data_IF_049030979085
#
_entry.id   IF_049030979085
#
_cell.length_a   1.000
_cell.length_b   1.000
_cell.length_c   1.000
_cell.angle_alpha   90.00
_cell.angle_beta   90.00
_cell.angle_gamma   90.00
#
_symmetry.space_group_name_H-M   'P 1'
#
loop_
_entity.id
_entity.type
_entity.pdbx_description
1 polymer ?
#
# COMPACT_ATOMS: atom_id res chain seq x y z
N UNK A 1 -3.65 -7.92 2.29
CA UNK A 1 -3.76 -6.92 2.96
C UNK A 1 -5.11 -5.87 3.39
N UNK A 2 -5.02 -5.58 4.62
CA UNK A 2 -6.29 -4.89 4.99
C UNK A 2 -6.15 -3.66 5.33
N UNK A 3 -7.62 -3.15 4.43
CA UNK A 3 -6.90 -1.80 5.04
C UNK A 3 -8.59 -0.85 5.41
N UNK A 4 -8.36 0.52 6.08
CA UNK A 4 -9.53 0.86 6.31
C UNK A 4 -10.41 1.76 5.15
N UNK A 5 -11.44 2.06 6.21
CA UNK A 5 -12.67 2.97 4.93
C UNK A 5 -11.87 4.24 4.02
N UNK A 6 -10.93 4.77 4.55
CA UNK A 6 -10.47 5.65 3.79
C UNK A 6 -8.96 4.70 2.52
N UNK A 7 -9.11 4.11 2.82
CA UNK A 7 -7.68 3.26 1.50
C UNK A 7 -6.81 3.08 3.00
N UNK A 8 -6.31 3.80 4.02
CA UNK A 8 -5.01 3.72 4.77
C UNK A 8 -4.65 1.95 4.99
N UNK A 9 -3.89 1.34 4.99
CA UNK A 9 -3.13 0.18 5.18
C UNK A 9 -3.19 -0.09 6.59
N UNK A 10 -4.07 -1.16 6.80
CA UNK A 10 -3.91 -2.18 8.71
C UNK A 10 -2.95 -2.66 8.04
N UNK A 11 -2.81 -3.51 7.64
CA UNK A 11 -1.77 -4.96 7.76
C UNK A 11 -1.33 -5.24 6.82
N UNK A 12 0.09 -6.13 6.30
CA UNK A 12 0.18 -6.31 6.02
C UNK A 12 0.44 -8.17 5.67
N UNK A 13 0.44 -8.58 4.45
CA UNK A 13 0.50 -9.82 4.60
C UNK A 13 2.12 -10.19 4.22
N UNK A 14 3.32 -10.72 5.40
CA UNK A 14 4.61 -11.30 4.32
C UNK A 14 4.85 -12.28 3.61
N UNK A 15 5.31 -12.27 3.33
CA UNK A 15 6.01 -13.61 2.31
C UNK A 15 6.03 -14.73 2.91
N UNK A 16 6.21 -14.68 4.84
CA UNK A 16 5.90 -16.16 5.57
C UNK A 16 4.94 -16.23 6.09
N UNK A 17 4.17 -15.63 5.30
CA UNK A 17 2.30 -16.53 5.81
C UNK A 17 1.97 -15.61 7.07
N UNK A 18 2.82 -15.19 7.71
CA UNK A 18 2.60 -14.19 8.99
C UNK A 18 1.96 -12.86 8.80
N UNK A 19 1.01 -12.31 9.37
CA UNK A 19 0.19 -11.01 8.91
C UNK A 19 1.14 -9.93 10.06
N UNK A 20 2.02 -9.01 9.29
CA UNK A 20 2.73 -8.05 10.11
C UNK A 20 1.47 -5.98 10.27
N UNK A 21 0.88 -6.05 11.28
CA UNK A 21 0.22 -5.25 11.34
C UNK A 21 1.32 -3.44 11.13
N UNK A 22 0.64 -2.17 10.28
CA UNK A 22 1.34 -1.07 10.37
C UNK A 22 1.55 -0.96 11.81
N UNK A 23 2.38 -0.17 12.02
CA UNK A 23 2.28 1.03 13.62
C UNK A 23 2.24 2.24 13.16
N UNK A 24 3.00 2.69 12.03
CA UNK A 24 2.81 4.02 11.51
C UNK A 24 2.82 4.26 10.14
N UNK A 25 1.75 4.89 9.21
CA UNK A 25 2.21 5.57 7.64
C UNK A 25 3.16 7.03 8.09
N UNK A 26 3.89 6.93 7.26
CA UNK A 26 5.04 8.23 7.22
C UNK A 26 4.28 9.00 6.22
N UNK A 27 3.96 8.79 4.88
CA UNK A 27 3.97 9.35 4.15
C UNK A 27 2.60 8.70 3.00
N UNK A 28 2.02 9.41 2.19
CA UNK A 28 1.04 8.96 1.46
C UNK A 28 0.69 9.56 0.35
N UNK A 29 1.19 9.24 -0.85
CA UNK A 29 1.27 10.33 -2.61
C UNK A 29 0.62 9.00 -3.54
N UNK A 30 -0.02 9.37 -4.34
CA UNK A 30 -0.96 9.02 -5.18
C UNK A 30 -0.37 9.55 -6.88
N UNK A 31 0.05 8.60 -7.90
CA UNK A 31 0.74 8.60 -9.02
C UNK A 31 -0.60 8.36 -9.70
N UNK A 32 -1.28 9.17 -10.52
CA UNK A 32 -2.07 9.20 -11.83
C UNK A 32 -1.43 9.19 -13.21
N UNK A 33 -1.14 8.27 -13.80
CA UNK A 33 -0.28 8.46 -15.13
C UNK A 33 -0.82 7.60 -16.63
N UNK A 34 -0.58 8.06 -17.68
CA UNK A 34 -1.00 6.96 -18.46
C UNK A 34 -2.42 7.15 -18.81
N UNK A 35 -3.31 8.18 -18.35
CA UNK A 35 -4.73 7.61 -18.52
C UNK A 35 -5.30 8.03 -19.96
N UNK A 36 -4.47 8.32 -20.85
CA UNK A 36 -4.75 8.51 -22.63
C UNK A 36 -4.56 6.98 -23.32
N UNK A 37 -4.25 6.10 -22.39
CA UNK A 37 -4.03 4.85 -22.84
C UNK A 37 -4.22 4.02 -22.06
N UNK A 38 -3.43 3.52 -21.18
CA UNK A 38 -3.78 2.10 -20.45
C UNK A 38 -3.47 3.22 -18.98
N UNK A 39 -4.31 3.65 -18.20
CA UNK A 39 -4.66 4.45 -17.08
C UNK A 39 -3.70 3.66 -16.02
N UNK A 40 -2.64 4.45 -15.27
CA UNK A 40 -2.09 3.77 -14.27
C UNK A 40 -2.71 4.89 -13.35
N UNK A 41 -3.18 4.33 -12.40
CA UNK A 41 -3.45 4.83 -10.76
C UNK A 41 -3.61 3.84 -9.73
N UNK A 42 -2.36 4.59 -9.01
CA UNK A 42 -1.88 3.97 -7.86
C UNK A 42 -1.85 4.63 -6.87
N UNK A 43 -2.23 4.52 -5.53
CA UNK A 43 -1.98 5.08 -4.03
C UNK A 43 -1.05 4.43 -3.35
N UNK A 44 0.41 5.24 -3.12
CA UNK A 44 1.26 4.73 -2.44
C UNK A 44 1.81 5.29 -1.11
N UNK A 45 2.15 4.43 -0.26
CA UNK A 45 2.17 4.34 1.31
C UNK A 45 3.93 3.90 1.63
N UNK A 46 4.45 5.13 2.61
CA UNK A 46 5.38 4.42 3.34
C UNK A 46 4.93 4.28 4.52
N UNK A 47 5.17 3.32 5.47
CA UNK A 47 4.74 2.44 6.48
C UNK A 47 5.55 1.74 7.38
N UNK A 48 5.64 1.78 8.52
CA UNK A 48 6.40 1.15 9.51
C UNK A 48 5.50 0.25 9.76
N UNK A 49 6.46 -0.92 10.07
CA UNK A 49 5.18 -2.05 10.50
C UNK A 49 6.19 -2.02 12.02
N UNK A 50 4.91 -2.81 12.92
CA UNK A 50 5.50 -2.96 14.05
C UNK A 50 6.84 -3.73 14.91
N UNK A 51 7.25 -4.37 13.69
CA UNK A 51 9.09 -4.57 14.10
C UNK A 51 9.76 -3.65 13.88
N UNK A 52 9.14 -2.62 13.15
CA UNK A 52 9.86 -1.17 13.36
C UNK A 52 10.81 -1.01 12.01
N UNK A 53 10.34 -1.86 10.91
CA UNK A 53 10.95 -2.10 9.77
C UNK A 53 9.73 -1.05 8.67
N UNK A 54 10.76 -0.20 8.32
CA UNK A 54 10.37 0.72 6.89
C UNK A 54 9.47 -0.47 6.03
N UNK A 55 8.27 -0.59 4.96
CA UNK A 55 7.94 -0.58 3.91
C UNK A 55 6.71 0.12 2.90
N UNK A 56 7.34 0.24 1.86
CA UNK A 56 7.00 0.61 0.77
C UNK A 56 5.47 -0.27 0.03
N UNK A 57 4.43 0.47 -0.33
CA UNK A 57 2.99 -0.34 -0.75
C UNK A 57 2.44 0.44 -1.11
N UNK A 58 1.42 -0.16 -2.56
CA UNK A 58 0.85 0.54 -3.07
C UNK A 58 -0.55 -0.03 -3.44
N UNK A 59 -1.81 0.49 -3.62
CA UNK A 59 -3.16 0.08 -3.87
C UNK A 59 -2.74 0.46 -5.49
N UNK A 60 -2.87 -0.44 -6.45
CA UNK A 60 -3.34 -0.37 -7.70
C UNK A 60 -5.08 -0.05 -7.70
N UNK A 61 -5.19 1.64 -8.24
CA UNK A 61 -6.68 1.59 -7.96
C UNK A 61 -7.53 1.64 -9.16
N UNK A 62 -6.52 1.26 -10.42
CA UNK A 62 -7.31 0.15 -11.74
C UNK A 62 -7.51 -1.25 -11.68
N UNK A 63 -6.46 -2.15 -11.35
CA UNK A 63 -6.53 -3.28 -10.88
C UNK A 63 -7.45 -4.06 -9.62
N UNK A 64 -7.67 -2.71 -8.86
CA UNK A 64 -8.20 -2.86 -6.88
C UNK A 64 -7.30 -4.00 -6.43
N UNK A 65 -6.17 -3.64 -6.83
CA UNK A 65 -4.73 -4.98 -5.82
C UNK A 65 -3.97 -4.10 -5.16
N UNK A 66 -3.63 -4.57 -3.90
CA UNK A 66 -2.13 -4.06 -3.42
C UNK A 66 -1.13 -4.67 -3.54
N UNK A 67 -0.17 -4.34 -3.74
CA UNK A 67 1.73 -4.56 -4.18
C UNK A 67 2.16 -3.78 -2.93
N UNK A 68 3.37 -4.94 -2.18
CA UNK A 68 4.24 -4.54 -1.60
C UNK A 68 5.60 -4.54 -2.20
N UNK A 69 6.47 -3.34 -2.10
CA UNK A 69 7.85 -3.18 -2.60
C UNK A 69 9.08 -4.26 -2.25
#
# INVERSE_FOLDING_TARGET
MDADRSGTPLSVRARSGRGQRVAQVRECWRVDDEWWRAPVSRLYFEVVLENGRPLTLFHDLVARRWFAH
#
